data_IF_112628485505
#
_entry.id   IF_112628485505
#
_cell.length_a   1.000
_cell.length_b   1.000
_cell.length_c   1.000
_cell.angle_alpha   90.00
_cell.angle_beta   90.00
_cell.angle_gamma   90.00
#
_symmetry.space_group_name_H-M   'P 1'
#
loop_
_entity.id
_entity.type
_entity.pdbx_description
1 polymer ?
#
# COMPACT_ATOMS: atom_id res chain seq x y z
N UNK A 1 20.91 -7.67 24.67
CA UNK A 1 20.56 -5.98 24.92
C UNK A 1 20.59 -5.54 23.02
N UNK A 2 19.89 -5.60 22.10
CA UNK A 2 19.84 -4.74 21.00
C UNK A 2 20.41 -3.42 20.94
N UNK A 3 21.31 -2.91 20.67
CA UNK A 3 21.25 -1.57 19.92
C UNK A 3 20.33 -0.86 19.82
N UNK A 4 19.91 0.37 20.08
CA UNK A 4 19.07 1.24 19.29
C UNK A 4 19.35 1.51 17.84
N UNK A 5 18.50 1.18 16.96
CA UNK A 5 18.97 1.25 15.60
C UNK A 5 18.38 3.23 15.42
N UNK A 6 19.40 3.41 14.58
CA UNK A 6 19.20 4.53 13.77
C UNK A 6 17.65 4.75 13.18
N UNK A 7 16.64 5.44 13.59
CA UNK A 7 15.48 5.36 13.01
C UNK A 7 15.22 6.90 12.96
N UNK A 8 14.68 7.12 11.28
CA UNK A 8 14.34 8.04 10.82
C UNK A 8 13.17 7.86 9.46
N UNK A 9 11.82 7.99 9.88
CA UNK A 9 10.36 7.84 9.22
C UNK A 9 10.49 8.32 7.70
N UNK A 10 11.52 9.83 7.72
CA UNK A 10 11.53 10.44 6.33
C UNK A 10 12.96 10.17 5.74
N UNK A 11 13.33 9.59 5.89
CA UNK A 11 14.83 9.21 5.26
C UNK A 11 14.72 7.82 4.32
N UNK A 12 15.07 8.37 2.71
CA UNK A 12 15.07 6.83 2.33
C UNK A 12 16.24 5.99 2.37
N UNK A 13 17.21 6.51 3.24
CA UNK A 13 17.94 5.96 3.50
C UNK A 13 18.17 4.44 4.85
N UNK A 14 17.05 4.83 5.67
CA UNK A 14 16.56 3.87 6.81
C UNK A 14 15.95 2.83 6.00
N UNK A 15 15.21 3.36 5.01
CA UNK A 15 14.24 1.96 4.33
C UNK A 15 15.33 1.25 3.15
N UNK A 16 16.61 1.61 3.11
CA UNK A 16 17.59 0.87 2.03
C UNK A 16 18.27 -0.11 2.73
N UNK A 17 18.40 0.18 4.61
CA UNK A 17 19.21 -0.50 5.13
C UNK A 17 18.69 -1.89 5.99
N UNK A 18 18.79 -2.78 7.20
CA UNK A 18 18.01 -3.56 7.89
C UNK A 18 16.82 -2.75 9.07
N UNK A 19 15.89 -2.88 7.65
CA UNK A 19 14.33 -2.31 8.02
C UNK A 19 14.14 -3.42 9.00
N UNK A 20 14.40 -4.85 8.57
CA UNK A 20 13.32 -5.53 9.33
C UNK A 20 14.04 -5.60 11.17
N UNK A 21 14.92 -5.72 11.04
CA UNK A 21 15.98 -5.49 12.44
C UNK A 21 15.17 -4.11 13.05
N UNK A 22 15.07 -2.77 12.56
CA UNK A 22 15.03 -1.63 12.92
C UNK A 22 13.65 -2.33 13.51
N UNK A 23 12.44 -2.08 12.63
CA UNK A 23 10.69 -2.27 12.93
C UNK A 23 10.81 -3.50 13.92
N UNK A 24 11.76 -4.71 14.12
CA UNK A 24 11.75 -5.46 14.93
C UNK A 24 11.47 -4.68 16.56
N UNK A 25 12.97 -4.01 16.47
CA UNK A 25 13.72 -3.26 17.83
C UNK A 25 12.35 -2.63 18.30
N UNK A 26 12.10 -1.76 17.69
CA UNK A 26 10.72 -0.95 17.81
C UNK A 26 9.40 -1.52 18.00
N UNK A 27 9.47 -2.74 18.11
CA UNK A 27 7.55 -3.39 18.30
C UNK A 27 7.96 -4.21 19.69
N UNK A 28 9.51 -4.20 19.63
CA UNK A 28 10.17 -5.04 21.19
C UNK A 28 10.09 -3.99 22.89
N UNK A 29 10.36 -2.76 22.19
CA UNK A 29 10.57 -1.88 22.93
C UNK A 29 10.13 -0.36 23.28
N UNK A 30 9.92 -0.02 22.13
CA UNK A 30 9.00 0.98 21.97
C UNK A 30 7.79 1.28 20.53
N UNK A 31 6.91 0.24 20.97
CA UNK A 31 5.83 -0.06 19.91
C UNK A 31 4.71 0.84 19.71
N UNK A 32 4.74 2.11 19.86
CA UNK A 32 4.45 3.81 19.60
C UNK A 32 5.49 4.73 19.65
N UNK A 33 6.44 4.68 18.48
CA UNK A 33 7.38 5.02 18.42
C UNK A 33 6.98 6.29 17.92
N UNK A 34 7.87 7.55 18.48
CA UNK A 34 8.04 8.81 18.36
C UNK A 34 9.45 9.10 17.67
N UNK A 35 9.50 9.33 16.35
CA UNK A 35 10.78 9.86 15.60
C UNK A 35 10.92 11.23 15.58
N UNK A 36 12.22 12.00 16.66
CA UNK A 36 12.18 13.55 16.68
C UNK A 36 12.70 14.37 15.77
N UNK A 37 13.47 13.02 14.73
CA UNK A 37 13.80 13.76 13.53
C UNK A 37 12.87 14.13 12.37
N UNK A 38 11.81 13.11 12.16
CA UNK A 38 10.87 13.47 11.48
C UNK A 38 9.40 14.23 12.06
N UNK A 39 9.41 14.15 13.18
CA UNK A 39 8.05 14.93 14.57
C UNK A 39 7.15 13.94 13.63
N UNK A 40 6.98 12.75 13.57
CA UNK A 40 5.86 11.03 13.44
C UNK A 40 6.34 10.36 14.46
N UNK A 41 5.04 9.97 14.63
CA UNK A 41 4.41 8.48 15.44
C UNK A 41 4.50 6.96 14.73
N UNK A 42 5.79 6.70 14.98
CA UNK A 42 5.01 5.26 14.12
C UNK A 42 4.25 4.13 14.91
N UNK A 43 3.23 3.83 14.31
CA UNK A 43 2.64 2.41 15.08
C UNK A 43 3.54 1.35 14.26
N UNK A 44 3.53 0.40 15.17
CA UNK A 44 4.73 -0.69 14.91
C UNK A 44 3.74 -2.16 15.02
N UNK A 45 3.28 -2.00 15.90
CA UNK A 45 2.41 -3.75 16.26
C UNK A 45 1.03 -4.07 15.35
N UNK A 46 0.59 -4.79 15.11
CA UNK A 46 -0.44 -5.22 14.50
C UNK A 46 -2.04 -4.73 15.06
N UNK A 47 -1.89 -4.48 16.37
CA UNK A 47 -2.86 -3.54 17.30
C UNK A 47 -3.19 -2.32 17.58
N UNK A 48 -2.26 -2.14 17.52
CA UNK A 48 -1.91 -0.52 17.40
C UNK A 48 -2.45 0.16 15.72
N UNK A 49 -1.92 -0.25 14.75
CA UNK A 49 -2.32 0.03 13.57
C UNK A 49 -3.97 -0.18 13.54
N UNK A 50 -4.08 -1.31 13.31
CA UNK A 50 -5.57 -2.12 13.68
C UNK A 50 -6.42 -0.85 14.36
N UNK A 51 -6.20 -0.36 15.37
CA UNK A 51 -6.51 0.63 16.57
C UNK A 51 -6.71 1.99 15.54
N UNK A 52 -5.85 2.60 15.37
CA UNK A 52 -5.60 3.51 14.49
C UNK A 52 -6.91 3.86 13.35
N UNK A 53 -6.30 2.67 12.65
CA UNK A 53 -7.48 2.05 10.87
C UNK A 53 -8.83 2.26 11.81
N UNK A 54 -8.81 2.06 12.58
CA UNK A 54 -10.79 1.68 13.49
C UNK A 54 -11.25 3.32 13.45
N UNK A 55 -10.43 4.35 13.59
CA UNK A 55 -11.16 5.70 14.88
C UNK A 55 -10.32 6.71 13.72
N UNK A 56 -11.19 6.76 12.42
CA UNK A 56 -10.88 7.86 11.37
C UNK A 56 -11.54 8.95 12.07
N UNK A 57 -12.11 9.06 13.08
CA UNK A 57 -12.51 10.85 14.20
C UNK A 57 -11.56 11.10 14.77
N UNK A 58 -10.49 10.24 15.20
CA UNK A 58 -8.77 10.21 16.06
C UNK A 58 -8.24 10.27 14.64
N UNK A 59 -7.92 9.73 13.69
CA UNK A 59 -6.93 9.87 13.07
C UNK A 59 -7.25 10.27 11.15
N UNK A 60 -7.09 11.52 11.33
CA UNK A 60 -7.81 12.24 10.09
C UNK A 60 -6.85 11.63 8.90
N UNK A 61 -6.84 11.56 7.55
CA UNK A 61 -6.08 11.89 6.45
C UNK A 61 -6.68 12.92 5.75
N UNK A 62 -7.17 13.64 5.54
CA UNK A 62 -7.70 14.74 4.70
C UNK A 62 -6.75 15.96 5.04
N UNK A 63 -5.24 15.69 5.64
CA UNK A 63 -4.19 16.95 5.06
C UNK A 63 -3.28 15.85 4.54
N UNK A 64 -3.55 14.78 3.83
CA UNK A 64 -2.27 14.32 3.07
C UNK A 64 -2.06 12.62 3.92
N UNK A 65 -2.59 11.69 3.32
CA UNK A 65 -2.39 10.17 3.74
C UNK A 65 -1.09 9.78 3.58
N UNK A 66 0.63 10.98 3.42
CA UNK A 66 1.31 10.85 3.74
C UNK A 66 2.37 11.71 4.64
N UNK A 67 3.15 11.32 5.24
CA UNK A 67 4.05 12.60 5.93
C UNK A 67 4.35 13.80 5.18
N UNK A 68 4.45 15.11 5.55
CA UNK A 68 4.82 15.74 4.90
C UNK A 68 4.52 16.45 3.70
N UNK A 69 3.33 15.72 2.98
CA UNK A 69 2.91 15.61 1.81
C UNK A 69 1.46 16.01 1.64
N UNK A 70 1.29 17.52 1.10
CA UNK A 70 -0.02 17.89 0.84
C UNK A 70 -0.83 16.83 0.39
N UNK A 71 -2.49 17.31 0.70
CA UNK A 71 -3.25 16.52 0.42
C UNK A 71 -3.95 16.66 -1.00
N UNK A 72 -4.21 15.59 -2.06
CA UNK A 72 -4.76 15.04 -3.06
C UNK A 72 -5.61 15.63 -3.28
N UNK A 73 -6.57 15.31 -4.35
CA UNK A 73 -7.93 15.20 -4.34
C UNK A 73 -8.17 13.37 -5.29
N UNK A 74 -7.62 13.10 -3.92
CA UNK A 74 -7.95 11.54 -3.87
C UNK A 74 -8.87 10.72 -2.65
N UNK A 75 -9.43 9.80 -2.89
CA UNK A 75 -10.14 9.40 -1.99
C UNK A 75 -9.73 9.00 -0.40
N UNK A 76 -8.57 8.78 -1.16
CA UNK A 76 -7.28 8.27 0.40
C UNK A 76 -7.20 9.26 1.52
N UNK A 77 -6.85 10.70 0.49
CA UNK A 77 -6.78 11.83 1.27
C UNK A 77 -8.11 12.62 1.80
N UNK A 78 -8.86 12.19 1.98
CA UNK A 78 -10.70 12.62 2.23
C UNK A 78 -10.95 11.66 3.58
N UNK A 79 -11.46 12.46 4.09
CA UNK A 79 -12.28 11.58 5.57
C UNK A 79 -13.99 12.03 5.31
N UNK A 80 -14.62 11.43 5.91
CA UNK A 80 -16.10 11.21 6.36
C UNK A 80 -16.54 12.30 6.32
N UNK A 81 -17.83 12.86 5.66
CA UNK A 81 -18.75 11.95 4.79
C UNK A 81 -18.01 11.43 3.54
N UNK A 82 -17.45 12.59 2.94
CA UNK A 82 -17.23 12.55 1.46
C UNK A 82 -16.35 11.04 1.15
N UNK A 83 -15.25 10.36 2.46
CA UNK A 83 -14.87 9.48 1.74
C UNK A 83 -15.69 8.63 1.54
N UNK A 84 -16.38 8.12 2.43
CA UNK A 84 -18.31 6.66 2.23
C UNK A 84 -18.22 6.87 1.30
N UNK A 85 -18.64 8.49 0.54
CA UNK A 85 -19.51 8.94 -0.64
C UNK A 85 -18.47 8.22 -1.65
N UNK A 86 -17.79 8.54 -1.84
CA UNK A 86 -16.36 8.08 -3.27
C UNK A 86 -15.94 7.17 -2.95
N UNK A 87 -16.20 6.41 -2.00
CA UNK A 87 -15.34 4.83 -2.00
C UNK A 87 -17.12 3.80 -2.26
N UNK A 88 -18.14 4.02 -1.35
CA UNK A 88 -19.18 3.38 -2.16
C UNK A 88 -19.37 3.34 -3.88
N UNK A 89 -19.01 4.51 -4.88
CA UNK A 89 -19.29 4.45 -5.79
C UNK A 89 -18.35 3.40 -6.67
N UNK A 90 -17.00 3.55 -5.66
CA UNK A 90 -15.92 2.68 -6.39
C UNK A 90 -16.11 1.01 -6.32
N UNK A 91 -16.83 0.50 -4.77
CA UNK A 91 -17.18 -0.36 -4.50
C UNK A 91 -18.43 -1.21 -4.88
N UNK A 92 -19.18 -0.86 -5.78
CA UNK A 92 -19.77 -0.94 -6.62
C UNK A 92 -19.07 -1.50 -8.15
N UNK A 93 -18.22 -1.30 -8.41
CA UNK A 93 -17.03 -2.11 -9.23
C UNK A 93 -16.39 -3.38 -8.97
N UNK A 94 -16.32 -3.35 -7.75
CA UNK A 94 -15.77 -4.38 -6.77
C UNK A 94 -16.64 -5.77 -6.13
N UNK A 95 -17.67 -5.89 -6.80
CA UNK A 95 -18.45 -6.62 -6.05
C UNK A 95 -18.06 -8.14 -6.35
N UNK A 96 -18.59 -9.16 -5.44
CA UNK A 96 -17.88 -10.35 -5.67
C UNK A 96 -18.54 -10.97 -7.21
N UNK A 97 -19.61 -10.63 -7.61
CA UNK A 97 -20.66 -11.14 -9.31
C UNK A 97 -19.38 -10.59 -10.17
N UNK A 98 -19.37 -9.37 -9.97
CA UNK A 98 -18.47 -8.64 -10.98
C UNK A 98 -16.92 -9.22 -11.05
N UNK A 99 -16.12 -9.05 -9.86
CA UNK A 99 -15.11 -9.81 -10.18
C UNK A 99 -14.51 -11.45 -10.34
N UNK A 100 -16.05 -12.16 -10.57
CA UNK A 100 -16.07 -13.44 -11.03
C UNK A 100 -16.58 -13.84 -12.73
N UNK A 101 -17.32 -12.57 -13.05
CA UNK A 101 -17.54 -12.36 -14.00
C UNK A 101 -16.02 -11.75 -15.49
N UNK A 102 -14.76 -11.21 -14.06
CA UNK A 102 -13.99 -11.07 -14.71
C UNK A 102 -13.05 -12.56 -15.06
N UNK A 103 -12.94 -13.57 -14.26
CA UNK A 103 -12.04 -14.45 -14.43
C UNK A 103 -12.26 -15.34 -15.87
N UNK A 104 -12.83 -15.25 -16.69
CA UNK A 104 -12.38 -15.91 -18.26
C UNK A 104 -11.55 -14.74 -18.66
N UNK A 105 -11.97 -13.64 -18.89
CA UNK A 105 -11.06 -12.30 -19.29
C UNK A 105 -9.78 -12.38 -19.00
N UNK A 106 -9.68 -12.73 -17.83
CA UNK A 106 -8.07 -12.11 -16.77
C UNK A 106 -7.42 -13.53 -17.47
N UNK A 107 -7.94 -14.69 -17.49
CA UNK A 107 -7.46 -15.96 -17.88
C UNK A 107 -7.33 -15.66 -19.67
N UNK A 108 -7.75 -15.36 -20.60
CA UNK A 108 -7.34 -14.67 -21.97
C UNK A 108 -6.35 -13.96 -22.09
N UNK A 109 -6.08 -13.29 -20.63
CA UNK A 109 -4.88 -11.77 -21.05
C UNK A 109 -3.54 -12.60 -20.31
N UNK A 110 -3.66 -13.47 -19.25
CA UNK A 110 -3.00 -14.14 -19.08
C UNK A 110 -2.01 -15.58 -20.02
N UNK A 111 -2.82 -16.08 -20.35
CA UNK A 111 -2.47 -16.71 -21.86
C UNK A 111 -2.01 -16.41 -22.72
N UNK A 112 -2.49 -14.77 -23.33
CA UNK A 112 -1.93 -14.57 -24.53
C UNK A 112 -0.68 -13.68 -24.10
N UNK A 113 -0.30 -13.03 -23.09
CA UNK A 113 0.88 -12.78 -22.35
C UNK A 113 1.63 -13.45 -22.20
N UNK A 114 1.61 -14.73 -21.93
CA UNK A 114 2.33 -16.49 -21.91
C UNK A 114 2.96 -16.22 -22.89
N UNK A 115 2.08 -16.70 -23.91
CA UNK A 115 2.51 -17.03 -25.32
C UNK A 115 2.82 -16.07 -26.04
N UNK A 116 2.76 -14.96 -26.30
CA UNK A 116 3.98 -13.86 -26.61
C UNK A 116 5.62 -13.73 -26.41
N UNK A 117 5.46 -14.65 -24.99
CA UNK A 117 6.90 -14.48 -23.99
C UNK A 117 7.19 -16.07 -24.77
N UNK A 118 6.92 -17.35 -24.55
CA UNK A 118 6.98 -18.48 -24.16
C UNK A 118 7.98 -19.06 -25.31
N UNK A 119 8.09 -18.55 -27.18
CA UNK A 119 8.38 -18.77 -28.22
C UNK A 119 10.05 -18.26 -28.17
N UNK A 120 10.12 -17.21 -27.37
CA UNK A 120 11.30 -16.58 -27.23
C UNK A 120 12.50 -17.15 -26.74
N UNK A 121 12.27 -18.15 -25.47
CA UNK A 121 12.84 -18.70 -24.75
C UNK A 121 13.47 -17.82 -23.28
N UNK A 122 13.57 -16.49 -23.36
CA UNK A 122 13.66 -15.52 -22.27
C UNK A 122 12.81 -14.88 -22.08
N UNK A 123 12.99 -13.91 -21.10
CA UNK A 123 11.96 -12.80 -21.03
C UNK A 123 12.25 -11.58 -20.43
N UNK A 124 12.14 -10.90 -20.19
CA UNK A 124 12.40 -9.47 -18.83
C UNK A 124 11.17 -9.71 -18.04
N UNK A 125 10.84 -10.69 -16.79
CA UNK A 125 9.49 -11.05 -16.41
C UNK A 125 8.65 -9.54 -15.64
N UNK A 126 8.99 -8.72 -15.47
CA UNK A 126 8.51 -6.97 -15.49
C UNK A 126 7.82 -6.72 -16.50
N UNK A 127 8.54 -6.19 -17.04
CA UNK A 127 8.06 -5.80 -18.21
C UNK A 127 7.33 -6.30 -19.24
N UNK A 128 7.84 -7.63 -19.76
CA UNK A 128 7.24 -8.71 -20.26
C UNK A 128 5.83 -9.01 -19.93
N UNK A 129 5.66 -9.46 -18.62
CA UNK A 129 4.80 -10.23 -18.00
C UNK A 129 3.78 -9.48 -16.96
N UNK A 130 4.78 -9.33 -15.61
CA UNK A 130 3.61 -8.80 -14.12
C UNK A 130 3.38 -7.38 -14.52
N UNK A 131 3.90 -6.51 -15.38
CA UNK A 131 3.32 -5.29 -15.57
C UNK A 131 2.18 -5.62 -16.59
N UNK A 132 1.97 -6.08 -17.89
CA UNK A 132 1.10 -5.84 -18.49
C UNK A 132 -0.79 -6.45 -18.11
N UNK A 133 -0.82 -7.53 -17.09
CA UNK A 133 -1.84 -8.06 -16.64
C UNK A 133 -2.32 -6.72 -16.37
N UNK A 134 -2.23 -5.99 -14.83
CA UNK A 134 -2.48 -4.87 -13.92
C UNK A 134 -3.14 -3.95 -15.08
N UNK A 135 -2.33 -3.09 -16.23
CA UNK A 135 -1.98 -2.27 -17.12
C UNK A 135 -3.33 -2.80 -17.88
N UNK A 136 -3.86 -4.26 -18.47
CA UNK A 136 -4.84 -4.49 -19.18
C UNK A 136 -6.03 -4.68 -18.42
N UNK A 137 -6.13 -4.87 -17.58
CA UNK A 137 -7.37 -5.59 -16.30
C UNK A 137 -7.59 -3.97 -15.31
N UNK A 138 -6.90 -3.35 -15.83
CA UNK A 138 -7.40 -1.77 -15.21
C UNK A 138 -7.88 -0.59 -16.09
N UNK A 139 -7.40 -1.06 -17.10
CA UNK A 139 -7.96 -0.19 -18.46
C UNK A 139 -9.28 -0.48 -19.02
N UNK A 140 -9.91 -1.64 -18.60
CA UNK A 140 -11.13 -2.19 -19.54
C UNK A 140 -12.30 -1.36 -18.03
#
# INVERSE_FOLDING_TARGET
MSTKPSINFLDGAFYADDLHGAFAWIRENDPIYYDENSELWGLTTYEHVREASRHPELFSSAQGARPKTPAMPMMIDTDAPEHVTRRRRVSEGFTPVRVRAMTERIQRVCDAIIDEVCERGEAEFVHDVAAQLPLIAIAD
#
